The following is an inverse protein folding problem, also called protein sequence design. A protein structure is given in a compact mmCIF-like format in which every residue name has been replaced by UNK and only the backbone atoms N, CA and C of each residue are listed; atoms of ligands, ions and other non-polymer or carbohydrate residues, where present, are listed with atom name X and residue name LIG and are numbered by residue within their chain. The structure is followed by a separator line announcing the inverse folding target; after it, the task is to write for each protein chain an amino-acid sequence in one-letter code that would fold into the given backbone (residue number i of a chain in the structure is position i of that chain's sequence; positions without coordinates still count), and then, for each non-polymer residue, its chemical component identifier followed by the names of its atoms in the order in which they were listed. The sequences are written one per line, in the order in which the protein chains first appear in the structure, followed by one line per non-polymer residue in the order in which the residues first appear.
data_IF_104999089572
#
_entry.id   IF_104999089572
#
_cell.length_a   1.000
_cell.length_b   1.000
_cell.length_c   1.000
_cell.angle_alpha   90.00
_cell.angle_beta   90.00
_cell.angle_gamma   90.00
#
_symmetry.space_group_name_H-M   'P 1'
#
loop_
_entity.id
_entity.type
_entity.pdbx_description
1 polymer ?
#
# COMPACT_ATOMS: atom_id res chain seq x y z
N UNK A 1 -16.02 -20.42 12.62
CA UNK A 1 -15.10 -21.32 11.94
C UNK A 1 -13.63 -21.48 12.39
N UNK A 2 -13.32 -22.34 12.88
CA UNK A 2 -11.98 -23.02 13.30
C UNK A 2 -11.10 -23.31 12.58
N UNK A 3 -9.74 -23.25 12.31
CA UNK A 3 -8.71 -23.85 11.88
C UNK A 3 -8.66 -24.92 11.73
N UNK A 4 -9.18 -25.95 12.25
CA UNK A 4 -8.39 -27.51 12.55
C UNK A 4 -7.62 -27.93 12.12
N UNK A 5 -6.85 -29.03 12.58
CA UNK A 5 -5.70 -29.95 11.40
C UNK A 5 -6.45 -30.56 10.19
N UNK A 6 -7.90 -30.99 10.31
CA UNK A 6 -8.25 -31.19 9.23
C UNK A 6 -8.12 -30.39 8.07
N UNK A 7 -9.22 -29.52 8.33
CA UNK A 7 -9.44 -28.44 7.33
C UNK A 7 -8.05 -27.69 7.14
N UNK A 8 -7.34 -27.72 8.01
CA UNK A 8 -5.26 -27.24 7.19
C UNK A 8 -5.26 -28.15 6.56
N UNK A 9 -5.23 -29.61 6.32
CA UNK A 9 -4.76 -30.73 5.60
C UNK A 9 -5.70 -30.52 3.97
N UNK A 10 -6.46 -30.31 4.40
CA UNK A 10 -7.48 -30.03 3.00
C UNK A 10 -7.46 -28.74 2.53
N UNK A 11 -6.71 -27.80 3.12
CA UNK A 11 -6.51 -26.45 2.62
C UNK A 11 -4.81 -26.80 1.84
N UNK A 12 -4.20 -27.30 2.24
CA UNK A 12 -2.84 -27.55 1.56
C UNK A 12 -3.24 -28.50 0.93
N UNK A 13 -3.34 -29.97 1.01
CA UNK A 13 -4.51 -30.61 -0.59
C UNK A 13 -4.72 -29.73 -1.51
N UNK A 14 -5.72 -28.86 -1.73
CA UNK A 14 -6.47 -27.67 -2.36
C UNK A 14 -5.35 -26.97 -3.37
N UNK A 15 -4.56 -26.76 -1.81
CA UNK A 15 -3.38 -25.50 -2.61
C UNK A 15 -2.06 -26.02 -3.58
N UNK A 16 -1.94 -27.15 -3.32
CA UNK A 16 -1.39 -28.40 -3.83
C UNK A 16 -1.45 -28.76 -5.70
N UNK A 17 -3.05 -28.63 -5.44
CA UNK A 17 -3.88 -29.21 -6.46
C UNK A 17 -3.93 -28.10 -7.59
N UNK A 18 -3.72 -27.11 -7.28
CA UNK A 18 -3.81 -25.31 -8.15
C UNK A 18 -5.08 -24.85 -7.95
N UNK A 19 -5.91 -24.88 -7.00
CA UNK A 19 -7.27 -24.57 -7.49
C UNK A 19 -7.30 -23.09 -6.70
N UNK A 20 -7.84 -22.31 -7.41
CA UNK A 20 -7.86 -20.75 -7.06
C UNK A 20 -8.71 -20.42 -5.31
N UNK A 21 -8.01 -19.26 -4.62
CA UNK A 21 -8.34 -19.08 -3.54
C UNK A 21 -9.89 -18.93 -3.09
N UNK A 22 -10.53 -18.30 -3.89
CA UNK A 22 -12.05 -18.44 -4.03
C UNK A 22 -12.76 -19.63 -4.15
N UNK A 23 -11.91 -20.42 -4.77
CA UNK A 23 -12.59 -22.21 -5.23
C UNK A 23 -11.98 -22.82 -4.00
N UNK A 24 -11.11 -22.97 -3.45
CA UNK A 24 -10.49 -23.10 -2.35
C UNK A 24 -11.63 -22.75 -0.98
N UNK A 25 -12.12 -21.28 -0.61
CA UNK A 25 -12.95 -20.73 0.67
C UNK A 25 -14.37 -21.57 0.01
N UNK A 26 -14.75 -21.81 -1.09
CA UNK A 26 -16.20 -22.48 -1.43
C UNK A 26 -16.13 -23.61 -0.38
N UNK A 27 -15.26 -24.24 -1.38
CA UNK A 27 -15.01 -25.77 -0.84
C UNK A 27 -15.00 -25.97 0.81
N UNK A 28 -13.88 -25.29 1.57
CA UNK A 28 -13.74 -25.31 2.79
C UNK A 28 -15.07 -24.44 3.69
N UNK A 29 -16.13 -23.57 3.21
CA UNK A 29 -16.70 -23.27 4.10
C UNK A 29 -16.58 -21.38 4.80
N UNK A 30 -15.02 -21.25 3.70
CA UNK A 30 -14.39 -19.96 4.29
C UNK A 30 -14.10 -18.73 3.23
N UNK A 31 -14.41 -17.53 3.74
CA UNK A 31 -13.59 -16.71 2.46
C UNK A 31 -12.76 -16.75 2.18
N UNK A 32 -12.32 -16.07 0.92
CA UNK A 32 -11.01 -16.42 -0.04
C UNK A 32 -10.19 -14.86 0.98
N UNK A 33 -10.75 -14.52 1.61
CA UNK A 33 -9.52 -13.72 2.39
C UNK A 33 -9.00 -14.26 3.94
N UNK A 34 -9.79 -15.35 4.01
CA UNK A 34 -9.82 -15.73 5.16
C UNK A 34 -8.86 -17.29 4.87
N UNK A 35 -8.60 -17.60 3.62
CA UNK A 35 -8.08 -18.87 2.68
C UNK A 35 -6.34 -18.09 2.42
N UNK A 36 -6.40 -16.86 2.13
CA UNK A 36 -5.37 -16.10 1.92
C UNK A 36 -4.19 -16.11 3.21
N UNK A 37 -5.22 -15.77 3.82
CA UNK A 37 -4.05 -15.27 5.35
C UNK A 37 -4.13 -16.51 5.94
N UNK A 38 -4.83 -17.57 6.04
CA UNK A 38 -4.04 -18.82 6.13
C UNK A 38 -3.12 -19.36 5.40
N UNK A 39 -2.94 -19.25 4.34
CA UNK A 39 -2.13 -19.83 3.12
C UNK A 39 -0.92 -19.09 3.39
N UNK A 40 -0.68 -17.88 4.17
CA UNK A 40 0.33 -16.86 4.19
C UNK A 40 0.81 -17.24 5.54
N UNK A 41 -0.23 -17.08 6.67
CA UNK A 41 0.44 -18.49 7.70
C UNK A 41 0.86 -19.32 7.62
N UNK A 42 0.95 -20.26 6.95
CA UNK A 42 1.59 -21.18 6.93
C UNK A 42 2.55 -21.79 6.03
N UNK A 43 2.78 -20.58 5.68
CA UNK A 43 4.17 -20.13 4.57
C UNK A 43 4.45 -21.42 3.55
N UNK A 44 2.82 -21.45 2.45
CA UNK A 44 2.47 -22.33 1.84
C UNK A 44 3.37 -21.84 0.33
N UNK A 45 3.75 -22.31 -0.42
CA UNK A 45 3.79 -21.83 -1.75
C UNK A 45 3.90 -20.96 -2.51
N UNK A 46 4.35 -19.96 -2.92
CA UNK A 46 3.84 -18.45 -3.85
C UNK A 46 3.00 -18.47 -4.66
N UNK A 47 1.90 -18.98 -5.21
CA UNK A 47 1.55 -19.87 -6.63
C UNK A 47 2.13 -18.83 -8.03
N UNK A 48 2.41 -19.46 -8.91
CA UNK A 48 2.09 -17.91 -9.88
C UNK A 48 0.94 -17.29 -10.29
N UNK A 49 1.04 -16.02 -10.79
CA UNK A 49 -0.20 -15.31 -10.75
C UNK A 49 -1.25 -16.34 -12.37
N UNK A 50 -2.43 -16.28 -11.53
CA UNK A 50 -3.58 -16.62 -12.31
C UNK A 50 -3.42 -15.61 -13.66
N UNK A 51 -2.97 -14.71 -13.80
CA UNK A 51 -2.75 -13.14 -14.70
C UNK A 51 -2.26 -13.67 -15.77
N UNK A 52 -2.41 -15.39 -16.35
CA UNK A 52 -1.71 -15.39 -17.64
C UNK A 52 -2.67 -13.99 -18.22
N UNK A 53 -1.56 -13.35 -19.30
CA UNK A 53 -2.03 -12.76 -20.47
C UNK A 53 -2.07 -13.66 -21.43
N UNK A 54 -3.08 -14.28 -21.58
CA UNK A 54 -3.79 -15.41 -22.83
C UNK A 54 -3.44 -14.64 -23.83
N UNK A 55 -2.53 -14.74 -24.69
CA UNK A 55 -1.93 -13.92 -25.70
C UNK A 55 -3.22 -13.76 -26.80
N UNK A 56 -3.97 -12.89 -26.78
CA UNK A 56 -4.70 -12.23 -27.51
C UNK A 56 -4.82 -10.58 -27.43
N UNK A 57 -3.38 -10.14 -28.26
CA UNK A 57 -3.54 -8.86 -29.12
C UNK A 57 -3.68 -7.37 -28.65
N UNK A 58 -3.56 -7.43 -26.91
CA UNK A 58 -3.34 -6.21 -26.23
C UNK A 58 -2.02 -5.32 -26.58
N UNK A 59 -1.89 -4.38 -27.57
CA UNK A 59 -0.72 -3.23 -27.88
C UNK A 59 -0.35 -2.78 -26.51
N UNK A 60 1.15 -2.74 -26.25
CA UNK A 60 1.43 -2.23 -25.18
C UNK A 60 1.09 -0.82 -24.50
N UNK A 61 0.34 -0.77 -23.87
CA UNK A 61 -0.30 -0.06 -23.17
C UNK A 61 0.73 1.48 -23.27
N UNK A 62 0.75 2.39 -24.36
CA UNK A 62 1.80 3.41 -24.11
C UNK A 62 1.47 4.48 -22.76
N UNK A 63 2.34 4.54 -22.15
CA UNK A 63 1.90 6.12 -21.14
C UNK A 63 1.49 6.93 -21.27
N UNK A 64 -0.09 6.69 -21.20
CA UNK A 64 -0.83 8.03 -21.46
C UNK A 64 -0.11 8.85 -20.58
N UNK A 65 0.21 10.02 -21.43
CA UNK A 65 0.65 11.37 -21.17
C UNK A 65 -0.06 11.90 -20.47
N UNK A 66 -0.18 12.07 -19.12
CA UNK A 66 -0.38 12.61 -17.84
C UNK A 66 -1.17 13.92 -18.07
N UNK A 67 -2.07 14.64 -18.42
CA UNK A 67 -2.58 15.42 -19.21
C UNK A 67 -2.90 17.11 -18.33
N UNK A 68 -1.28 17.37 -17.63
CA UNK A 68 -1.37 18.61 -16.72
C UNK A 68 -2.24 19.58 -17.85
N UNK A 69 -3.42 20.10 -17.53
CA UNK A 69 -4.09 21.36 -17.54
C UNK A 69 -3.77 22.41 -16.08
N UNK A 70 -2.69 22.68 -16.40
CA UNK A 70 -1.99 23.72 -15.46
C UNK A 70 -1.10 25.01 -16.37
N UNK A 71 -1.13 26.66 -15.95
CA UNK A 71 -0.12 27.28 -16.62
C UNK A 71 1.17 26.55 -16.58
N UNK A 72 1.05 25.96 -17.72
CA UNK A 72 2.88 25.85 -18.48
C UNK A 72 3.72 26.97 -17.88
N UNK A 73 5.09 27.05 -17.09
CA UNK A 73 6.20 27.90 -16.61
C UNK A 73 6.98 27.52 -18.33
N UNK A 74 7.61 28.41 -18.45
CA UNK A 74 8.60 28.53 -19.95
C UNK A 74 9.38 27.94 -19.68
N UNK A 75 10.03 26.96 -20.76
CA UNK A 75 10.91 26.39 -20.57
C UNK A 75 12.43 26.99 -20.10
N UNK A 76 13.12 26.63 -19.25
CA UNK A 76 14.91 27.14 -18.86
C UNK A 76 15.17 26.39 -19.66
N UNK A 77 16.10 27.35 -20.40
CA UNK A 77 17.29 26.91 -21.52
C UNK A 77 18.65 26.83 -20.38
N UNK A 78 18.33 25.16 -20.65
CA UNK A 78 19.72 24.32 -20.02
C UNK A 78 21.36 24.56 -21.21
N UNK A 79 22.16 25.79 -20.96
CA UNK A 79 23.36 25.96 -21.57
C UNK A 79 24.17 24.24 -21.36
N UNK A 80 23.98 23.45 -22.36
CA UNK A 80 24.71 22.26 -22.05
C UNK A 80 26.22 22.85 -22.08
N UNK A 81 26.83 22.23 -21.17
CA UNK A 81 28.52 22.18 -20.86
C UNK A 81 29.36 20.67 -21.76
N UNK A 82 30.33 21.44 -22.27
CA UNK A 82 30.67 20.03 -23.39
C UNK A 82 31.15 18.76 -22.80
N UNK A 83 30.57 17.32 -23.62
CA UNK A 83 30.92 16.32 -23.44
C UNK A 83 32.58 16.08 -22.61
N UNK A 84 32.62 15.68 -21.83
CA UNK A 84 34.14 14.87 -21.32
C UNK A 84 33.90 13.47 -21.27
N UNK A 85 34.88 12.77 -22.42
CA UNK A 85 35.17 11.54 -22.71
C UNK A 85 35.20 10.42 -21.23
N UNK A 86 34.37 9.44 -21.66
CA UNK A 86 34.24 8.51 -20.26
C UNK A 86 35.44 7.82 -20.42
N UNK A 87 36.20 7.78 -19.43
CA UNK A 87 37.69 7.31 -18.81
C UNK A 87 36.41 6.08 -17.71
N UNK A 88 36.70 5.13 -18.42
CA UNK A 88 36.11 3.68 -17.30
C UNK A 88 37.34 3.42 -16.05
N UNK A 89 36.50 3.64 -14.27
CA UNK A 89 37.69 3.86 -13.40
C UNK A 89 37.78 2.56 -13.64
N UNK A 90 39.24 2.07 -12.53
CA UNK A 90 39.55 0.58 -11.97
C UNK A 90 38.46 -0.11 -11.24
N UNK A 91 38.41 -1.31 -11.30
CA UNK A 91 37.63 -1.97 -10.18
C UNK A 91 37.81 -1.96 -8.89
N UNK A 92 37.03 -0.83 -8.49
CA UNK A 92 37.02 -0.76 -6.17
C UNK A 92 36.98 -1.98 -5.70
N UNK A 93 37.56 -2.24 -5.20
CA UNK A 93 37.18 -3.55 -4.16
C UNK A 93 36.45 -2.91 -3.51
N UNK A 94 35.18 -3.66 -3.18
CA UNK A 94 34.42 -3.48 -2.13
C UNK A 94 35.02 -3.87 -0.73
N UNK A 95 36.02 -3.79 0.40
CA UNK A 95 36.05 -3.30 1.65
C UNK A 95 34.59 -3.50 2.47
N UNK A 96 34.62 -4.98 2.99
CA UNK A 96 33.29 -5.15 3.64
C UNK A 96 32.98 -3.94 4.60
N UNK A 97 32.04 -2.71 4.33
CA UNK A 97 31.82 -2.14 5.71
C UNK A 97 31.38 -2.70 6.75
N UNK A 98 31.77 -2.89 7.98
CA UNK A 98 31.57 -3.16 9.35
C UNK A 98 30.43 -2.63 10.00
N UNK A 99 29.55 -3.15 9.79
CA UNK A 99 27.88 -2.45 9.99
C UNK A 99 28.25 -1.65 11.27
N UNK A 100 28.11 -0.50 11.41
CA UNK A 100 28.03 0.23 12.73
C UNK A 100 26.43 -0.13 13.03
N UNK A 101 26.21 -0.56 14.42
CA UNK A 101 25.01 -0.07 15.00
C UNK A 101 24.08 1.01 15.02
N UNK A 102 23.13 1.68 14.59
CA UNK A 102 22.14 2.31 14.54
C UNK A 102 21.60 2.54 16.27
N UNK A 103 21.98 3.64 16.78
CA UNK A 103 21.50 3.95 17.74
C UNK A 103 20.06 3.88 17.86
N UNK A 104 19.41 2.93 19.20
CA UNK A 104 17.64 3.26 19.07
C UNK A 104 17.72 4.39 19.36
N UNK A 105 16.56 4.45 18.04
CA UNK A 105 15.24 5.78 18.40
C UNK A 105 15.64 6.54 19.57
N UNK A 106 15.75 7.96 18.51
CA UNK A 106 15.18 9.11 19.73
C UNK A 106 13.41 8.93 20.45
N UNK A 107 13.50 9.68 21.63
CA UNK A 107 11.83 9.20 21.96
C UNK A 107 10.95 9.37 21.19
N UNK A 108 10.26 8.16 21.04
CA UNK A 108 8.82 7.47 20.69
C UNK A 108 8.38 8.96 21.27
N UNK A 109 7.11 9.68 20.36
CA UNK A 109 6.64 11.05 20.78
C UNK A 109 5.26 10.03 21.51
N UNK A 110 4.80 9.57 22.12
CA UNK A 110 3.87 9.10 23.32
C UNK A 110 2.73 9.55 22.42
N UNK A 111 1.81 9.13 21.66
CA UNK A 111 0.23 9.78 21.06
C UNK A 111 -0.48 9.28 22.34
N UNK A 112 -0.81 10.16 23.12
CA UNK A 112 -1.32 9.66 23.93
C UNK A 112 -3.32 9.97 23.00
N UNK A 113 -3.22 8.64 23.43
CA UNK A 113 -4.59 8.44 23.04
C UNK A 113 -5.62 9.16 24.08
N UNK A 114 -6.21 10.05 23.75
CA UNK A 114 -7.36 11.31 24.74
C UNK A 114 -8.15 10.09 24.56
N UNK A 115 -8.62 9.30 25.92
CA UNK A 115 -9.28 8.38 25.92
C UNK A 115 -11.07 8.13 25.87
N UNK A 116 -11.71 9.39 26.05
CA UNK A 116 -13.05 9.59 25.40
C UNK A 116 -13.58 11.37 25.66
N UNK A 117 -12.79 12.09 25.39
CA UNK A 117 -13.21 13.15 24.89
C UNK A 117 -14.16 13.77 23.78
N UNK A 118 -15.60 13.95 24.01
CA UNK A 118 -16.16 14.26 23.25
C UNK A 118 -15.71 14.57 22.15
N UNK A 119 -15.51 14.30 20.87
CA UNK A 119 -14.23 14.58 19.79
C UNK A 119 -15.64 16.43 19.51
N UNK A 120 -14.48 17.26 20.01
CA UNK A 120 -15.06 18.67 19.46
C UNK A 120 -14.01 19.41 18.51
N UNK A 121 -13.29 18.67 17.82
CA UNK A 121 -12.11 18.86 16.81
C UNK A 121 -12.48 17.52 15.74
N UNK A 122 -12.00 17.31 14.75
CA UNK A 122 -11.77 16.95 13.82
C UNK A 122 -9.91 16.03 14.16
N UNK A 123 -10.23 14.65 13.58
CA UNK A 123 -8.73 13.78 13.70
C UNK A 123 -8.17 13.82 12.46
N UNK A 124 -8.45 14.44 11.34
CA UNK A 124 -7.75 14.40 10.07
C UNK A 124 -6.39 15.01 9.92
N UNK A 125 -5.46 14.13 9.69
CA UNK A 125 -3.97 14.29 9.32
C UNK A 125 -3.82 15.26 8.14
N UNK A 126 -3.22 16.62 8.02
CA UNK A 126 -2.87 17.44 7.04
C UNK A 126 -1.22 17.25 7.18
N UNK A 127 -0.86 17.27 5.99
CA UNK A 127 0.57 16.88 5.72
C UNK A 127 1.05 15.27 5.95
N UNK A 128 2.55 15.12 6.08
CA UNK A 128 3.23 13.88 6.67
C UNK A 128 3.87 13.92 7.53
N UNK A 129 3.67 13.06 8.23
CA UNK A 129 4.11 13.08 9.65
C UNK A 129 5.96 12.78 9.72
N UNK A 130 5.92 14.01 10.40
CA UNK A 130 7.41 14.39 10.87
C UNK A 130 7.63 15.72 9.69
N UNK A 131 7.04 16.26 9.42
CA UNK A 131 6.85 17.98 8.24
C UNK A 131 6.81 18.53 9.62
N UNK A 132 6.97 19.91 9.93
CA UNK A 132 6.69 20.93 10.63
C UNK A 132 5.07 21.42 10.47
N UNK A 133 5.03 21.55 9.08
CA UNK A 133 3.37 21.50 8.67
C UNK A 133 2.19 20.22 9.04
N UNK A 134 2.46 19.20 9.82
CA UNK A 134 1.76 18.14 10.00
C UNK A 134 1.19 18.50 11.02
N UNK A 135 -0.60 18.90 10.73
CA UNK A 135 -1.40 19.04 11.89
C UNK A 135 -2.86 18.11 11.44
N UNK A 136 -3.78 18.78 12.62
CA UNK A 136 -5.18 17.84 12.45
C UNK A 136 -5.79 18.88 11.84
N UNK A 137 -7.24 18.69 11.46
CA UNK A 137 -8.41 19.81 10.99
C UNK A 137 -8.76 20.02 12.53
N UNK A 138 -9.20 21.53 12.43
CA UNK A 138 -9.53 22.27 13.50
C UNK A 138 -10.90 22.22 13.87
N UNK A 139 -11.45 21.89 12.61
CA UNK A 139 -13.25 21.68 12.37
C UNK A 139 -14.04 21.28 13.63
N UNK A 140 -14.91 21.19 13.75
CA UNK A 140 -16.21 20.69 14.61
C UNK A 140 -16.38 19.42 14.30
N UNK A 141 -16.12 18.00 15.09
CA UNK A 141 -16.47 16.98 14.43
C UNK A 141 -17.79 16.55 14.83
N UNK A 142 -18.27 15.32 13.78
CA UNK A 142 -19.52 15.45 13.66
C UNK A 142 -20.20 14.32 14.94
N UNK A 143 -21.22 14.54 15.83
CA UNK A 143 -21.70 13.64 16.80
C UNK A 143 -21.31 12.36 16.87
N UNK A 144 -20.51 11.83 17.71
CA UNK A 144 -20.68 10.24 17.45
C UNK A 144 -19.80 9.94 16.23
N UNK A 145 -18.76 10.68 15.72
CA UNK A 145 -18.35 10.71 14.93
C UNK A 145 -16.77 11.43 14.92
N UNK A 146 -15.30 10.85 14.78
CA UNK A 146 -13.71 11.74 15.36
C UNK A 146 -13.78 12.59 14.18
N UNK A 147 -14.31 13.01 13.12
CA UNK A 147 -14.31 14.06 11.76
C UNK A 147 -14.88 14.69 11.54
N UNK A 148 -14.91 16.01 10.87
CA UNK A 148 -16.11 16.87 10.72
C UNK A 148 -16.91 16.41 9.20
N UNK A 149 -17.32 17.02 8.71
CA UNK A 149 -18.35 16.51 7.24
C UNK A 149 -17.49 16.38 6.45
N UNK A 150 -16.69 17.48 5.93
CA UNK A 150 -15.82 17.07 4.96
C UNK A 150 -15.05 15.86 4.79
N UNK A 151 -14.20 15.72 5.76
CA UNK A 151 -13.16 14.60 6.39
C UNK A 151 -14.08 13.45 6.60
N UNK A 152 -15.47 13.47 7.36
CA UNK A 152 -15.99 12.05 7.08
C UNK A 152 -16.85 11.30 6.02
N UNK A 153 -16.80 12.38 5.09
CA UNK A 153 -17.32 11.95 3.28
C UNK A 153 -15.96 11.08 2.88
N UNK A 154 -14.82 11.47 3.00
CA UNK A 154 -13.38 11.15 2.70
C UNK A 154 -13.09 9.53 3.23
N UNK A 155 -13.36 9.68 4.63
CA UNK A 155 -12.89 8.63 5.50
C UNK A 155 -13.95 7.54 5.53
N UNK A 156 -15.31 7.68 5.57
CA UNK A 156 -16.27 6.67 4.70
C UNK A 156 -17.24 6.44 4.20
N UNK A 157 -16.09 5.78 2.92
CA UNK A 157 -16.94 5.49 1.48
C UNK A 157 -17.94 3.99 1.56
N UNK A 158 -19.03 4.01 0.98
CA UNK A 158 -20.27 3.06 0.93
C UNK A 158 -19.14 1.86 0.28
N UNK A 159 -19.60 0.81 0.21
CA UNK A 159 -18.59 -0.82 0.23
C UNK A 159 -19.58 -0.57 -1.09
N UNK A 160 -20.37 -0.06 -1.92
CA UNK A 160 -20.55 -0.28 -3.74
C UNK A 160 -20.10 0.53 -4.38
N UNK A 161 -19.45 2.56 -3.63
CA UNK A 161 -18.84 3.36 -4.18
C UNK A 161 -17.34 2.48 -4.72
N UNK A 162 -16.58 2.04 -3.94
CA UNK A 162 -15.65 1.45 -3.98
C UNK A 162 -15.59 0.25 -5.04
N UNK A 163 -16.51 -0.28 -5.41
CA UNK A 163 -16.50 -1.18 -6.65
C UNK A 163 -16.68 -0.85 -7.58
N UNK A 164 -17.26 0.02 -7.78
CA UNK A 164 -17.33 1.20 -9.07
C UNK A 164 -16.11 2.32 -9.48
N UNK A 165 -15.76 2.53 -8.44
CA UNK A 165 -14.20 3.37 -8.95
C UNK A 165 -13.43 2.34 -8.96
N UNK A 166 -13.02 0.87 -8.53
CA UNK A 166 -12.00 0.22 -9.04
C UNK A 166 -12.51 -0.99 -10.41
N UNK A 167 -13.55 -0.40 -11.49
CA UNK A 167 -14.23 -0.97 -12.15
C UNK A 167 -13.43 0.16 -13.83
#
# INVERSE_FOLDING_TARGET
MEWNEEVIGRLRALWMEGHSTAEIGRRLGVSKNAVVGKAHRLDLPARPSPIRRDGNGGAPRQPSPRRVAGPTLPPLHSTALPAVEAASPPPRQVAAALRRPVPPTGPRMQVVPRPYARAVACCWPIGDPGTPSFRFCDAQAMTGKPYCGDHAQLAYVKVRDRRENAA
#
